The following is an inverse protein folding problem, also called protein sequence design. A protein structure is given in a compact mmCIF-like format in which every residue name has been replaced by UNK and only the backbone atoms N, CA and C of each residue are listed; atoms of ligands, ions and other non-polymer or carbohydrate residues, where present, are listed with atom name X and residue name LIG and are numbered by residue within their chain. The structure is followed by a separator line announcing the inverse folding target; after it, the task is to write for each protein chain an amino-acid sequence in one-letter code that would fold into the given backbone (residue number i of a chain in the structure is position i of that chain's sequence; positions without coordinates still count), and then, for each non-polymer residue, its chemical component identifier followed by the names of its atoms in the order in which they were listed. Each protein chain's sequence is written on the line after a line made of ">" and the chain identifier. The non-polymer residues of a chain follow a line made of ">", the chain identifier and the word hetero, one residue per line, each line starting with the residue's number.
data_IF_259142019634
#
_entry.id   IF_259142019634
#
_cell.length_a   1.000
_cell.length_b   1.000
_cell.length_c   1.000
_cell.angle_alpha   90.00
_cell.angle_beta   90.00
_cell.angle_gamma   90.00
#
_symmetry.space_group_name_H-M   'P 1'
#
loop_
_entity.id
_entity.type
_entity.pdbx_description
1 polymer ?
#
# COMPACT_ATOMS: atom_id res chain seq x y z
N UNK A 1 -6.73 -12.49 -9.84
CA UNK A 1 -5.43 -11.57 -9.51
C UNK A 1 -5.95 -10.11 -10.40
N UNK A 2 -6.19 -10.22 -11.18
CA UNK A 2 -6.33 -8.49 -11.55
C UNK A 2 -7.62 -7.91 -11.40
N UNK A 3 -8.89 -8.50 -11.46
CA UNK A 3 -10.03 -8.18 -10.68
C UNK A 3 -9.42 -7.89 -9.34
N UNK A 4 -8.70 -8.30 -7.92
CA UNK A 4 -8.08 -8.31 -6.87
C UNK A 4 -7.91 -6.81 -7.21
N UNK A 5 -6.90 -6.26 -7.85
CA UNK A 5 -6.12 -5.30 -7.72
C UNK A 5 -6.80 -4.17 -8.64
N UNK A 6 -7.81 -4.29 -9.14
CA UNK A 6 -8.53 -3.15 -9.52
C UNK A 6 -9.56 -3.03 -8.58
N UNK A 7 -9.90 -3.57 -8.10
CA UNK A 7 -10.70 -3.15 -6.40
C UNK A 7 -9.92 -2.59 -5.48
N UNK A 8 -8.33 -3.25 -5.09
CA UNK A 8 -8.19 -2.16 -4.54
C UNK A 8 -7.51 -0.85 -4.81
N UNK A 9 -7.33 -0.68 -5.96
CA UNK A 9 -6.90 0.98 -6.69
C UNK A 9 -8.30 1.38 -5.97
N UNK A 10 -9.65 1.04 -6.59
CA UNK A 10 -10.65 1.88 -6.10
C UNK A 10 -10.73 2.20 -4.41
N UNK A 11 -10.77 0.96 -3.68
CA UNK A 11 -11.14 1.15 -2.66
C UNK A 11 -9.99 1.24 -1.31
N UNK A 12 -8.43 1.23 -1.76
CA UNK A 12 -7.98 1.48 -0.64
C UNK A 12 -7.54 3.07 -0.07
N UNK A 13 -7.73 3.04 1.15
CA UNK A 13 -7.81 3.93 1.44
C UNK A 13 -6.24 4.94 1.60
N UNK A 14 -5.49 4.05 1.65
CA UNK A 14 -3.91 4.89 1.74
C UNK A 14 -4.20 5.36 0.13
N UNK A 15 -4.59 4.77 -1.28
CA UNK A 15 -4.27 5.12 -2.31
C UNK A 15 -5.54 6.46 -2.44
N UNK A 16 -6.57 6.41 -1.69
CA UNK A 16 -7.58 8.00 -1.44
C UNK A 16 -6.91 8.65 -0.79
N UNK A 17 -6.18 8.65 0.31
CA UNK A 17 -5.47 9.84 1.10
C UNK A 17 -4.30 10.69 0.20
N UNK A 18 -3.32 9.38 -0.35
CA UNK A 18 -2.54 10.00 -1.30
C UNK A 18 -3.13 11.07 -2.54
N UNK A 19 -3.93 10.94 -2.76
CA UNK A 19 -4.70 11.54 -4.32
C UNK A 19 -5.23 12.73 -3.70
N UNK A 20 -5.91 12.93 -2.43
CA UNK A 20 -6.17 14.27 -1.37
C UNK A 20 -4.90 14.88 -1.38
N UNK A 21 -3.71 14.38 -0.69
CA UNK A 21 -2.59 14.66 -0.15
C UNK A 21 -2.19 15.60 -1.84
N UNK A 22 -1.97 15.27 -2.90
CA UNK A 22 -0.77 15.69 -4.22
C UNK A 22 -2.20 16.75 -4.80
N UNK A 23 -3.30 16.28 -4.70
CA UNK A 23 -4.44 17.66 -4.94
C UNK A 23 -3.53 18.83 -4.08
N UNK A 24 -3.63 18.76 -2.96
CA UNK A 24 -3.78 19.87 -1.83
C UNK A 24 -2.19 20.41 -1.80
N UNK A 25 -1.10 19.20 -2.27
CA UNK A 25 0.19 20.10 -2.88
C UNK A 25 0.19 21.06 -3.78
N UNK A 26 -0.58 20.37 -4.84
CA UNK A 26 -0.78 20.82 -6.29
C UNK A 26 -1.35 22.37 -5.44
N UNK A 27 -2.59 22.36 -5.01
CA UNK A 27 -3.34 23.93 -4.86
C UNK A 27 -2.12 24.76 -4.20
N UNK A 28 -1.23 23.99 -2.83
CA UNK A 28 -0.42 24.89 -2.08
C UNK A 28 0.84 25.92 -3.35
N UNK A 29 1.20 24.57 -3.95
CA UNK A 29 2.80 25.38 -5.08
C UNK A 29 1.45 26.06 -5.60
N UNK A 30 0.56 26.53 -6.03
CA UNK A 30 0.15 27.76 -6.91
C UNK A 30 -0.44 28.84 -5.98
N UNK A 31 -0.43 28.96 -4.91
CA UNK A 31 -0.97 29.87 -3.64
C UNK A 31 0.68 31.16 -3.91
N UNK A 32 2.03 30.03 -3.82
CA UNK A 32 3.32 30.82 -4.12
C UNK A 32 3.66 31.94 -5.30
N UNK A 33 2.59 32.02 -6.21
CA UNK A 33 2.23 32.62 -7.63
C UNK A 33 1.61 33.69 -7.08
N UNK A 34 0.72 34.03 -6.15
CA UNK A 34 -0.30 35.03 -6.00
C UNK A 34 0.63 36.56 -5.64
N UNK A 35 -0.43 37.52 -6.23
CA UNK A 35 0.35 38.51 -5.75
C UNK A 35 -0.03 38.78 -4.13
N UNK A 36 1.45 39.41 -3.70
CA UNK A 36 1.58 39.88 -1.75
C UNK A 36 -0.42 40.91 -1.60
N UNK A 37 -0.74 40.12 -0.36
CA UNK A 37 -1.80 41.08 -0.23
C UNK A 37 -1.53 42.58 -0.10
N UNK A 38 -2.55 43.37 -0.27
CA UNK A 38 -3.06 45.38 -0.08
C UNK A 38 -2.50 45.12 1.12
N UNK A 39 -1.82 46.23 2.20
CA UNK A 39 -2.06 46.62 3.03
C UNK A 39 -2.58 48.21 3.11
N UNK A 40 -3.20 48.19 4.16
CA UNK A 40 -4.09 49.24 4.35
C UNK A 40 -3.42 49.98 6.21
N UNK A 41 -3.31 50.87 5.53
CA UNK A 41 -2.91 51.57 6.89
C UNK A 41 -3.62 53.02 7.38
N UNK A 42 -4.25 52.77 8.48
CA UNK A 42 -4.77 53.92 8.94
C UNK A 42 -3.52 54.91 10.36
N UNK A 43 -2.77 55.81 10.04
CA UNK A 43 -2.71 56.77 11.42
C UNK A 43 -3.22 58.40 11.73
N UNK A 44 -3.32 58.46 12.95
CA UNK A 44 -3.90 59.62 13.61
C UNK A 44 -3.13 60.46 14.25
N UNK A 45 -2.45 61.69 13.91
CA UNK A 45 -1.43 62.30 14.25
C UNK A 45 -1.67 63.25 15.07
N UNK A 46 -1.37 63.87 16.32
CA UNK A 46 -2.06 64.38 17.22
C UNK A 46 -0.65 65.84 17.20
N UNK A 47 -1.22 67.26 17.04
CA UNK A 47 -0.38 68.25 16.82
C UNK A 47 0.28 68.24 18.28
N UNK A 48 1.82 68.75 18.05
CA UNK A 48 2.36 68.75 19.52
C UNK A 48 2.43 70.00 20.56
N UNK A 49 1.54 70.84 19.52
CA UNK A 49 1.57 72.41 20.19
C UNK A 49 0.44 72.85 20.27
N UNK A 50 -0.45 72.36 19.20
CA UNK A 50 -1.48 72.64 19.37
C UNK A 50 -2.96 71.64 19.34
N UNK A 51 -3.65 71.65 20.74
CA UNK A 51 -4.36 70.27 20.65
C UNK A 51 -5.57 70.18 19.90
N UNK A 52 -5.82 71.08 18.82
CA UNK A 52 -6.88 71.34 17.84
C UNK A 52 -6.60 71.22 16.27
N UNK A 53 -5.19 70.68 15.90
CA UNK A 53 -4.52 69.47 14.51
C UNK A 53 -4.66 68.53 14.59
N UNK A 54 -5.51 67.98 14.06
CA UNK A 54 -5.35 66.58 13.76
C UNK A 54 -5.53 66.00 12.75
N UNK A 55 -4.34 65.60 11.90
CA UNK A 55 -3.97 64.64 10.71
C UNK A 55 -4.46 63.48 10.50
N UNK A 56 -5.30 63.01 9.89
CA UNK A 56 -5.30 61.64 9.49
C UNK A 56 -4.98 61.24 8.15
N UNK A 57 -3.65 59.81 8.48
CA UNK A 57 -3.19 59.78 7.44
C UNK A 57 -3.92 58.65 6.89
N UNK A 58 -4.48 57.69 5.52
CA UNK A 58 -4.21 57.00 4.95
C UNK A 58 -3.53 56.00 4.12
N UNK A 59 -2.90 54.96 3.73
CA UNK A 59 -1.67 54.24 3.63
C UNK A 59 -2.37 53.59 2.72
N UNK A 60 -2.76 52.80 1.49
CA UNK A 60 -2.93 51.97 0.83
C UNK A 60 -1.56 51.50 -0.35
N UNK A 61 -0.97 50.57 0.02
CA UNK A 61 -0.17 50.51 -0.67
C UNK A 61 0.01 48.83 -0.93
N UNK A 62 0.49 48.69 -2.04
CA UNK A 62 0.72 47.38 -3.07
C UNK A 62 2.15 46.99 -3.39
N UNK A 63 2.22 46.33 -3.20
CA UNK A 63 3.81 45.46 -3.41
C UNK A 63 3.43 44.47 -5.08
N UNK A 64 4.39 44.59 -6.17
CA UNK A 64 4.41 44.08 -7.09
C UNK A 64 6.11 43.41 -7.35
N UNK A 65 5.91 42.06 -7.53
CA UNK A 65 7.34 41.16 -7.97
C UNK A 65 7.75 41.74 -9.51
N UNK A 66 8.54 41.84 -9.73
CA UNK A 66 9.24 42.05 -11.54
C UNK A 66 8.76 41.11 -12.02
N UNK A 67 7.66 41.27 -13.49
CA UNK A 67 6.70 39.71 -14.25
C UNK A 67 7.83 38.96 -14.41
N UNK A 68 9.24 38.77 -14.82
CA UNK A 68 9.97 37.37 -15.01
C UNK A 68 9.42 36.26 -14.06
N UNK A 69 9.42 37.68 -12.65
CA UNK A 69 9.71 36.13 -11.21
C UNK A 69 8.10 35.36 -10.93
N UNK A 70 6.63 36.07 -11.38
CA UNK A 70 6.04 35.54 -12.04
C UNK A 70 5.81 34.30 -13.25
N UNK A 71 6.67 35.17 -14.12
CA UNK A 71 6.93 33.45 -15.43
C UNK A 71 7.49 32.63 -14.92
N UNK A 72 8.43 33.02 -14.33
CA UNK A 72 9.76 31.94 -13.72
C UNK A 72 8.84 30.77 -12.05
N UNK A 73 8.18 31.37 -11.56
CA UNK A 73 7.19 30.70 -10.49
C UNK A 73 6.80 29.40 -11.07
N UNK A 74 5.67 30.22 -12.16
CA UNK A 74 4.57 29.02 -13.05
C UNK A 74 5.38 28.01 -13.62
N UNK A 75 6.57 28.19 -13.62
CA UNK A 75 7.32 27.40 -14.93
C UNK A 75 7.77 26.41 -13.32
N UNK A 76 8.25 27.10 -12.72
CA UNK A 76 8.03 25.51 -11.11
C UNK A 76 7.45 25.15 -11.10
N UNK A 77 6.16 25.76 -10.73
CA UNK A 77 4.48 25.26 -10.07
C UNK A 77 4.46 23.81 -11.35
N UNK A 78 4.26 24.25 -12.93
CA UNK A 78 4.46 23.29 -13.32
C UNK A 78 5.35 22.15 -13.08
N UNK A 79 6.39 22.26 -12.92
CA UNK A 79 7.48 21.31 -12.79
C UNK A 79 7.08 20.42 -11.34
N UNK A 80 6.66 21.51 -10.68
CA UNK A 80 6.51 20.57 -9.44
C UNK A 80 5.44 19.90 -9.45
N UNK A 81 4.23 19.74 -9.95
CA UNK A 81 3.10 19.44 -10.12
C UNK A 81 3.13 18.33 -11.13
N UNK A 82 4.29 18.13 -12.36
CA UNK A 82 4.20 16.91 -12.59
C UNK A 82 5.06 16.03 -11.69
N UNK A 83 6.39 16.69 -10.81
CA UNK A 83 6.82 15.46 -9.41
C UNK A 83 5.93 15.17 -9.08
N UNK A 84 4.62 15.86 -8.62
CA UNK A 84 3.79 14.75 -7.33
C UNK A 84 3.17 14.18 -8.08
N UNK A 85 2.87 14.53 -9.86
CA UNK A 85 2.11 13.26 -10.60
C UNK A 85 2.99 11.88 -10.67
N UNK A 86 4.32 12.29 -11.08
CA UNK A 86 5.41 11.18 -10.91
C UNK A 86 5.39 10.38 -9.38
N UNK A 87 5.34 10.92 -8.12
CA UNK A 87 5.17 10.27 -6.66
C UNK A 87 3.69 9.83 -6.73
N UNK A 88 2.98 10.35 -7.06
CA UNK A 88 1.68 9.57 -6.89
C UNK A 88 1.31 8.33 -7.63
N UNK A 89 2.01 8.13 -8.71
CA UNK A 89 1.90 7.05 -9.75
C UNK A 89 3.17 6.14 -9.10
N UNK A 90 4.47 6.37 -8.39
CA UNK A 90 5.01 5.63 -7.43
C UNK A 90 4.01 5.01 -6.76
N UNK A 91 3.38 5.61 -5.77
CA UNK A 91 2.54 5.30 -4.70
C UNK A 91 2.11 4.36 -4.89
N UNK A 92 1.29 4.46 -6.09
CA UNK A 92 0.33 3.52 -6.66
C UNK A 92 0.70 2.51 -6.86
N UNK A 93 2.21 2.12 -8.03
CA UNK A 93 2.25 0.73 -8.02
C UNK A 93 3.26 0.44 -7.04
N UNK A 94 3.59 0.67 -5.85
CA UNK A 94 3.91 0.12 -4.63
C UNK A 94 2.87 -0.62 -3.82
N UNK A 95 1.61 0.09 -4.20
CA UNK A 95 0.58 -0.51 -3.15
C UNK A 95 -0.20 -1.65 -4.16
N UNK A 96 -0.10 -1.30 -5.39
CA UNK A 96 -0.81 -2.83 -6.22
C UNK A 96 0.45 -3.89 -6.49
N UNK A 97 1.42 -3.90 -6.27
CA UNK A 97 2.52 -4.49 -6.07
C UNK A 97 2.84 -5.45 -4.89
N UNK A 98 2.15 -4.77 -3.55
CA UNK A 98 2.16 -5.33 -2.42
C UNK A 98 0.92 -5.87 -2.53
N UNK A 99 -0.24 -5.53 -3.18
CA UNK A 99 -1.54 -6.98 -3.18
C UNK A 99 -1.02 -7.69 -4.18
N UNK A 100 -0.73 -7.73 -4.94
CA UNK A 100 0.11 -8.77 -6.01
C UNK A 100 0.64 -9.80 -5.41
N UNK A 101 1.97 -9.72 -4.42
CA UNK A 101 2.50 -10.05 -4.08
C UNK A 101 1.79 -11.18 -2.87
N UNK A 102 0.85 -10.36 -2.14
CA UNK A 102 0.10 -11.14 -1.20
C UNK A 102 -0.90 -12.02 -1.98
N UNK A 103 -1.43 -11.85 -2.95
CA UNK A 103 -2.28 -12.46 -3.65
C UNK A 103 -1.25 -13.90 -4.40
N UNK A 104 -0.16 -13.93 -4.39
CA UNK A 104 0.88 -15.24 -5.06
C UNK A 104 1.01 -15.56 -3.60
N UNK A 105 1.50 -15.26 -2.20
CA UNK A 105 1.84 -16.22 -1.39
C UNK A 105 0.28 -16.70 -0.65
N UNK A 106 -1.39 -16.04 -1.20
CA UNK A 106 -1.80 -16.79 -0.87
C UNK A 106 -2.39 -17.99 -1.44
N UNK A 107 -1.64 -18.01 -2.61
CA UNK A 107 -1.75 -19.02 -4.17
C UNK A 107 -1.24 -20.15 -3.68
N UNK A 108 0.09 -19.65 -2.98
CA UNK A 108 1.54 -20.37 -2.32
C UNK A 108 0.93 -21.42 -0.88
N UNK A 109 0.40 -20.85 -0.45
CA UNK A 109 -0.19 -21.08 1.02
C UNK A 109 -1.60 -22.48 0.77
N UNK A 110 -2.10 -21.68 -0.18
CA UNK A 110 -3.45 -22.96 -0.56
C UNK A 110 -2.85 -23.97 -1.24
N UNK A 111 -1.53 -23.87 -2.40
CA UNK A 111 -0.74 -25.66 -2.73
C UNK A 111 -0.73 -26.24 -1.46
N UNK A 112 0.42 -25.28 -0.65
CA UNK A 112 1.28 -26.13 0.63
C UNK A 112 -0.29 -26.87 1.56
N UNK A 113 -0.91 -25.87 1.78
CA UNK A 113 -2.54 -26.88 2.42
C UNK A 113 -2.59 -27.62 1.75
N UNK A 114 -2.80 -27.85 0.36
CA UNK A 114 -3.25 -29.65 -0.04
C UNK A 114 -2.09 -30.63 0.41
N UNK A 115 -0.82 -30.38 -0.05
CA UNK A 115 0.19 -31.55 0.39
C UNK A 115 -0.31 -31.19 1.79
N UNK A 116 0.02 -30.59 2.87
CA UNK A 116 -0.06 -30.70 4.12
C UNK A 116 -1.24 -31.89 4.68
N UNK A 117 -2.41 -31.34 4.11
CA UNK A 117 -3.53 -32.48 4.19
C UNK A 117 -3.55 -33.56 3.74
N UNK A 118 -2.59 -33.59 2.97
CA UNK A 118 -2.57 -34.97 2.81
C UNK A 118 -1.54 -35.80 3.08
N UNK A 119 -0.70 -35.20 3.69
CA UNK A 119 0.53 -35.70 4.74
C UNK A 119 -0.06 -35.71 6.20
N UNK A 120 -0.81 -35.02 6.55
CA UNK A 120 -1.76 -35.30 7.96
C UNK A 120 -2.70 -36.60 7.68
N UNK A 121 -3.02 -36.86 6.62
CA UNK A 121 -4.43 -37.94 6.53
C UNK A 121 -3.03 -39.05 6.41
N UNK A 122 -1.64 -39.45 5.27
CA UNK A 122 -1.36 -40.38 5.72
C UNK A 122 -0.51 -40.48 7.10
N UNK A 123 -0.05 -39.86 7.77
CA UNK A 123 0.71 -39.82 9.01
C UNK A 123 -0.65 -39.87 10.33
N UNK A 124 -1.69 -39.84 10.22
CA UNK A 124 -2.90 -40.18 10.86
C UNK A 124 -3.00 -41.89 10.58
N UNK A 125 -3.51 -42.45 9.61
CA UNK A 125 -3.27 -44.09 9.36
C UNK A 125 -1.79 -43.94 9.69
N UNK A 126 -0.44 -44.35 9.51
CA UNK A 126 0.24 -44.68 9.95
C UNK A 126 0.41 -44.74 11.20
N UNK A 127 -0.02 -43.90 12.47
CA UNK A 127 -0.29 -43.56 13.40
C UNK A 127 -1.20 -44.84 14.32
N UNK A 128 -2.39 -44.53 13.68
CA UNK A 128 -3.51 -46.08 14.15
C UNK A 128 -2.83 -47.26 13.05
N UNK A 129 -2.20 -47.74 12.55
CA UNK A 129 -1.77 -48.52 12.49
C UNK A 129 -0.64 -49.04 13.45
N UNK A 130 0.21 -48.48 13.73
CA UNK A 130 1.53 -48.62 15.04
C UNK A 130 0.60 -48.72 16.44
N UNK A 131 -0.47 -47.74 15.91
CA UNK A 131 -0.81 -48.10 17.28
C UNK A 131 -1.28 -49.85 17.79
N UNK A 132 -2.41 -49.89 17.05
CA UNK A 132 -2.78 -51.54 16.41
C UNK A 132 -1.43 -52.47 16.85
N UNK A 133 -0.47 -52.28 15.89
CA UNK A 133 0.57 -53.24 16.28
C UNK A 133 1.63 -53.62 17.38
N UNK A 134 1.36 -51.98 18.12
CA UNK A 134 1.88 -52.32 19.70
C UNK A 134 0.95 -53.18 20.35
N UNK A 135 -0.19 -52.99 20.07
CA UNK A 135 -0.97 -53.71 21.34
C UNK A 135 -1.04 -55.30 20.79
N UNK A 136 -0.72 -55.29 19.84
CA UNK A 136 -0.13 -56.89 19.24
C UNK A 136 1.39 -57.55 19.62
N UNK A 137 1.81 -56.59 19.91
CA UNK A 137 3.55 -56.83 20.11
C UNK A 137 4.14 -57.31 18.91
N UNK A 138 3.90 -56.34 17.81
CA UNK A 138 4.67 -56.53 16.61
C UNK A 138 5.04 -55.01 16.62
N UNK A 139 5.26 -54.26 17.28
CA UNK A 139 5.81 -53.13 17.00
C UNK A 139 6.41 -52.62 18.56
N UNK A 140 7.15 -52.04 18.80
CA UNK A 140 8.24 -51.45 20.04
C UNK A 140 7.39 -49.94 20.15
N UNK A 141 7.29 -49.44 21.40
CA UNK A 141 7.45 -48.44 22.21
C UNK A 141 7.77 -46.94 21.01
N UNK A 142 9.39 -47.29 21.25
CA UNK A 142 9.93 -46.27 20.49
C UNK A 142 9.71 -45.94 19.24
N UNK A 143 8.98 -46.83 18.28
CA UNK A 143 8.82 -46.81 16.58
C UNK A 143 7.30 -46.00 16.85
N UNK A 144 6.69 -46.26 17.91
CA UNK A 144 4.94 -45.51 18.31
C UNK A 144 5.36 -44.37 18.40
N UNK A 145 6.25 -44.32 18.87
CA UNK A 145 6.36 -42.81 19.63
C UNK A 145 6.81 -41.75 18.32
N UNK A 146 8.16 -42.19 17.92
CA UNK A 146 8.56 -42.04 16.28
C UNK A 146 7.30 -41.09 15.39
N UNK A 147 6.06 -42.00 15.32
CA UNK A 147 5.03 -41.83 14.68
C UNK A 147 4.34 -40.85 14.94
N UNK A 148 4.09 -41.45 16.63
CA UNK A 148 3.14 -40.12 16.82
C UNK A 148 3.55 -38.65 16.99
N UNK A 149 5.47 -38.61 16.95
CA UNK A 149 6.27 -37.19 17.24
C UNK A 149 5.41 -36.90 15.59
N UNK A 150 5.81 -37.55 14.25
CA UNK A 150 5.95 -37.05 13.38
C UNK A 150 4.30 -36.72 13.12
N UNK A 151 3.59 -37.48 13.22
CA UNK A 151 1.88 -36.94 13.60
C UNK A 151 1.97 -35.46 13.99
N UNK A 152 2.55 -35.41 15.13
CA UNK A 152 2.56 -33.79 16.10
C UNK A 152 2.99 -33.24 14.83
N UNK A 153 4.53 -33.43 14.19
CA UNK A 153 4.88 -32.44 14.12
C UNK A 153 4.09 -32.04 12.50
N UNK A 154 3.32 -32.62 11.49
CA UNK A 154 2.92 -32.22 10.75
C UNK A 154 1.42 -31.76 10.58
N UNK A 155 0.54 -31.80 11.89
CA UNK A 155 -0.50 -31.36 12.42
C UNK A 155 0.00 -29.60 12.89
N UNK A 156 1.05 -29.64 13.48
CA UNK A 156 1.78 -28.29 13.96
C UNK A 156 2.09 -27.20 12.53
N UNK A 157 2.44 -28.07 11.61
CA UNK A 157 3.04 -27.21 10.13
C UNK A 157 1.54 -26.83 9.29
N UNK A 158 0.45 -27.92 9.55
CA UNK A 158 -0.86 -27.41 9.12
C UNK A 158 -1.72 -26.47 9.39
N UNK A 159 -1.28 -26.34 11.06
CA UNK A 159 -2.12 -25.28 11.96
C UNK A 159 -1.55 -24.03 11.59
N UNK A 160 0.02 -23.46 11.24
CA UNK A 160 0.59 -22.87 11.18
C UNK A 160 0.42 -22.58 9.58
N UNK A 161 0.08 -22.93 8.30
CA UNK A 161 -0.29 -22.73 7.22
C UNK A 161 -0.87 -22.23 7.04
N UNK A 162 -2.21 -22.81 8.09
CA UNK A 162 -3.90 -22.22 8.10
C UNK A 162 -4.18 -21.32 8.75
N UNK A 163 -3.19 -21.24 10.29
CA UNK A 163 -2.96 -19.65 10.54
C UNK A 163 -2.19 -18.41 9.14
N UNK A 164 -0.75 -18.67 8.70
CA UNK A 164 -0.59 -17.65 7.67
C UNK A 164 -1.37 -17.63 6.61
N UNK A 165 -2.19 -17.98 5.93
CA UNK A 165 -3.41 -18.46 5.40
C UNK A 165 -4.35 -17.24 5.72
N UNK A 166 -4.96 -17.10 6.65
CA UNK A 166 -6.00 -16.25 7.44
C UNK A 166 -4.72 -15.03 7.34
N UNK A 167 -3.73 -14.87 7.68
CA UNK A 167 -3.44 -13.76 7.95
C UNK A 167 -3.47 -12.89 6.96
N UNK A 168 -3.04 -13.21 5.52
CA UNK A 168 -2.98 -13.27 4.42
C UNK A 168 -4.33 -12.72 3.62
N UNK A 169 -4.99 -13.80 3.85
CA UNK A 169 -6.23 -12.78 3.63
C UNK A 169 -7.01 -11.45 4.39
N UNK A 170 -6.53 -11.71 5.64
CA UNK A 170 -7.02 -10.69 6.39
C UNK A 170 -6.15 -9.02 5.78
N UNK A 171 -4.76 -9.03 5.38
CA UNK A 171 -3.89 -8.67 5.14
C UNK A 171 -4.16 -7.91 3.42
N UNK A 172 -5.14 -8.92 2.82
CA UNK A 172 -5.63 -8.68 1.55
C UNK A 172 -6.83 -7.63 1.65
N UNK A 173 -7.59 -8.00 2.42
CA UNK A 173 -9.17 -7.07 3.23
C UNK A 173 -8.64 -5.86 3.50
N UNK A 174 -7.33 -5.69 4.16
CA UNK A 174 -7.31 -4.39 4.52
C UNK A 174 -6.51 -3.63 3.58
N UNK A 175 -5.99 -4.06 2.36
CA UNK A 175 -5.68 -3.57 1.08
C UNK A 175 -6.49 -2.97 0.52
N UNK A 176 -7.91 -3.83 0.40
CA UNK A 176 -9.02 -2.92 -0.14
C UNK A 176 -9.68 -1.95 1.22
N UNK A 177 -9.47 -2.12 1.53
CA UNK A 177 -10.53 -0.73 2.47
C UNK A 177 -11.21 -1.54 3.88
N UNK A 178 -11.04 -2.55 3.85
CA UNK A 178 -11.53 -3.77 4.99
C UNK A 178 -12.71 -4.02 4.18
N UNK A 179 -12.70 -4.10 3.00
CA UNK A 179 -14.15 -4.84 2.14
C UNK A 179 -13.45 -6.44 1.69
N UNK A 180 -14.12 -7.19 2.36
CA UNK A 180 -13.97 -9.05 2.42
C UNK A 180 -13.40 -8.90 0.60
N UNK A 181 -12.48 -9.18 -0.01
CA UNK A 181 -12.09 -9.93 -0.99
C UNK A 181 -12.27 -11.41 -1.30
N UNK A 182 -13.41 -11.71 -2.24
CA UNK A 182 -13.87 -13.52 -2.66
C UNK A 182 -12.27 -13.30 -3.79
N UNK A 183 -10.89 -14.25 -3.29
CA UNK A 183 -10.47 -14.40 -3.94
C UNK A 183 -10.25 -15.87 -3.97
N UNK A 184 -10.33 -16.73 -5.01
CA UNK A 184 -10.40 -18.05 -4.68
C UNK A 184 -9.59 -19.09 -6.03
N UNK A 185 -8.43 -18.16 -6.44
CA UNK A 185 -7.12 -18.55 -7.17
C UNK A 185 -6.26 -19.98 -6.12
N UNK A 186 -6.23 -20.66 -7.18
CA UNK A 186 -5.22 -21.68 -6.48
C UNK A 186 -4.15 -22.11 -7.34
N UNK A 187 -4.04 -21.32 -8.69
CA UNK A 187 -3.18 -21.56 -9.40
C UNK A 187 -2.47 -20.43 -9.88
N UNK A 188 -1.27 -20.84 -10.06
CA UNK A 188 -0.18 -19.13 -10.44
C UNK A 188 -0.35 -18.43 -12.25
N UNK A 189 -0.40 -17.36 -12.17
CA UNK A 189 -1.16 -17.04 -13.83
C UNK A 189 0.08 -17.29 -14.56
N UNK A 190 -0.48 -18.01 -15.57
CA UNK A 190 0.77 -18.11 -16.70
C UNK A 190 0.77 -17.09 -17.20
N UNK A 191 1.94 -16.09 -17.19
CA UNK A 191 2.30 -15.25 -17.89
C UNK A 191 3.47 -15.57 -18.45
N UNK A 192 3.24 -15.86 -19.88
CA UNK A 192 4.40 -16.10 -20.78
C UNK A 192 6.02 -14.80 -20.58
N UNK A 193 7.21 -15.93 -20.54
CA UNK A 193 8.15 -15.13 -19.90
C UNK A 193 8.51 -13.98 -21.20
N UNK A 194 8.95 -12.73 -21.44
CA UNK A 194 9.10 -12.28 -23.07
C UNK A 194 10.23 -13.20 -23.48
N UNK A 195 10.52 -13.61 -24.44
CA UNK A 195 11.97 -14.37 -24.73
C UNK A 195 12.95 -13.45 -25.29
N UNK A 196 12.40 -12.30 -25.35
CA UNK A 196 13.55 -11.23 -25.97
C UNK A 196 14.21 -9.87 -24.78
N UNK A 197 14.92 -10.32 -24.18
CA UNK A 197 15.17 -8.84 -23.35
C UNK A 197 14.85 -7.16 -23.55
N UNK A 198 14.85 -6.73 -25.23
CA UNK A 198 14.83 -5.81 -25.86
C UNK A 198 13.45 -5.32 -25.64
N UNK A 199 12.38 -6.83 -25.34
CA UNK A 199 10.76 -6.71 -25.09
C UNK A 199 10.71 -6.06 -23.88
N UNK A 200 11.11 -6.99 -22.74
CA UNK A 200 11.12 -6.07 -21.81
C UNK A 200 11.58 -5.09 -21.23
N UNK A 201 12.44 -4.66 -21.85
CA UNK A 201 13.77 -3.06 -22.08
C UNK A 201 12.76 -2.31 -22.54
N UNK A 202 11.91 -2.73 -23.29
CA UNK A 202 10.96 -1.45 -23.84
C UNK A 202 9.59 -1.58 -23.00
N UNK A 203 8.89 -2.60 -22.30
CA UNK A 203 8.03 -2.50 -21.32
C UNK A 203 7.92 -1.79 -20.06
N UNK A 204 9.18 -1.95 -19.49
CA UNK A 204 9.30 -1.22 -18.61
C UNK A 204 9.84 0.21 -18.67
N UNK A 205 10.48 0.32 -19.70
CA UNK A 205 10.83 2.31 -19.85
C UNK A 205 9.74 2.76 -20.64
N UNK A 206 8.83 2.24 -20.93
CA UNK A 206 7.45 2.55 -21.22
C UNK A 206 6.55 3.64 -20.33
#
# INVERSE_FOLDING_TARGET
>A
IEQVLKNIETNNKELQANAQLITSQKLESKTDNNLPDPTLSYAHLWGAKDKNETIGELVVSQSFDFPSLYATRNKLNRLKAGAYDSQADVFRQDKLLQAKEVCLDIIMLRQQKQILEERLRNAEVLAEMYAKRLQTGDANALETNKINLELLNVRTEASLNETALRNKMQELNTLNGNIPVVFEESRYPLTPFPSDYQILKSEVLS
#
